data_IF_661519173834
#
_entry.id   IF_661519173834
#
_cell.length_a   1.000
_cell.length_b   1.000
_cell.length_c   1.000
_cell.angle_alpha   90.00
_cell.angle_beta   90.00
_cell.angle_gamma   90.00
#
_symmetry.space_group_name_H-M   'P 1'
#
loop_
_entity.id
_entity.type
_entity.pdbx_description
1 polymer ?
#
# COMPACT_ATOMS: atom_id res chain seq x y z
N UNK A 1 -8.32 9.99 7.77
CA UNK A 1 -7.38 9.87 7.12
C UNK A 1 -7.59 8.96 5.73
N UNK A 2 -7.57 8.44 5.13
CA UNK A 2 -8.13 7.79 3.70
C UNK A 2 -6.85 6.57 3.36
N UNK A 3 -7.50 5.53 3.73
CA UNK A 3 -6.77 4.22 2.92
C UNK A 3 -6.63 4.18 1.73
N UNK A 4 -5.08 3.45 1.57
CA UNK A 4 -4.62 3.53 0.29
C UNK A 4 -3.44 2.25 0.03
N UNK A 5 -4.12 2.07 -1.68
CA UNK A 5 -2.94 1.09 -1.89
C UNK A 5 -1.97 0.98 -3.10
N UNK A 6 -0.26 1.36 -2.44
CA UNK A 6 0.15 0.96 -3.75
C UNK A 6 0.57 -0.38 -4.30
N UNK A 7 -0.06 0.08 -5.78
CA UNK A 7 0.21 -1.53 -6.53
C UNK A 7 1.23 -1.24 -7.26
N UNK A 8 2.10 -2.22 -7.69
CA UNK A 8 2.92 -2.45 -9.16
C UNK A 8 4.22 -4.09 -9.13
N UNK A 9 4.77 -3.85 -9.69
CA UNK A 9 5.53 -5.09 -9.93
C UNK A 9 6.85 -5.06 -9.04
N UNK A 10 7.40 -6.43 -8.88
CA UNK A 10 8.63 -6.12 -8.21
C UNK A 10 9.60 -4.91 -8.39
N UNK A 11 10.29 -4.47 -8.16
CA UNK A 11 11.59 -3.48 -8.73
C UNK A 11 10.32 -2.27 -9.09
N UNK A 12 9.05 -2.01 -9.03
CA UNK A 12 8.45 -0.51 -9.50
C UNK A 12 9.06 0.27 -8.49
N UNK A 13 9.23 0.59 -6.76
CA UNK A 13 9.41 1.58 -6.34
C UNK A 13 8.56 1.60 -5.29
N UNK A 14 7.65 0.58 -5.06
CA UNK A 14 6.36 0.67 -3.94
C UNK A 14 6.84 0.90 -2.51
N UNK A 15 7.19 0.53 -2.24
CA UNK A 15 8.04 0.74 -0.66
C UNK A 15 9.09 2.09 -0.47
N UNK A 16 9.96 1.92 -1.46
CA UNK A 16 10.03 3.27 -1.63
C UNK A 16 9.26 4.49 -1.55
N UNK A 17 8.18 4.44 -2.62
CA UNK A 17 6.77 5.32 -2.17
C UNK A 17 5.85 5.56 -0.86
N UNK A 18 5.83 4.04 -0.46
CA UNK A 18 5.36 4.19 0.42
C UNK A 18 6.21 4.34 1.73
N UNK A 19 7.48 4.77 2.09
CA UNK A 19 8.53 5.59 2.63
C UNK A 19 8.01 6.80 2.54
N UNK A 20 8.06 7.41 1.49
CA UNK A 20 7.72 8.88 1.34
C UNK A 20 6.47 9.65 1.65
N UNK A 21 5.40 8.76 0.98
CA UNK A 21 4.24 9.14 1.98
C UNK A 21 3.87 9.26 3.21
N UNK A 22 4.54 7.97 3.78
CA UNK A 22 4.35 7.57 5.23
C UNK A 22 5.49 9.38 6.09
N UNK A 23 6.88 9.14 5.72
CA UNK A 23 7.47 10.75 6.30
C UNK A 23 7.33 11.73 5.59
N UNK A 24 5.71 12.15 5.14
CA UNK A 24 4.92 13.14 4.89
C UNK A 24 4.23 14.00 5.93
N UNK A 25 3.92 12.35 6.37
CA UNK A 25 2.83 12.65 7.87
C UNK A 25 3.41 13.32 9.05
N UNK A 26 2.49 14.32 9.56
CA UNK A 26 2.48 15.66 10.49
C UNK A 26 3.62 14.19 12.09
N UNK A 27 4.26 14.78 12.14
CA UNK A 27 5.26 14.24 13.86
C UNK A 27 4.35 13.51 14.80
N UNK A 28 3.19 14.45 14.87
CA UNK A 28 2.63 14.31 16.10
C UNK A 28 1.41 12.71 15.92
N UNK A 29 1.28 12.48 14.69
CA UNK A 29 0.65 11.97 14.44
C UNK A 29 1.34 9.89 14.37
N UNK A 30 0.85 8.95 15.15
CA UNK A 30 0.81 7.89 15.20
C UNK A 30 0.81 7.06 14.08
N UNK A 31 2.32 6.53 13.74
CA UNK A 31 2.52 5.44 12.72
C UNK A 31 2.83 4.20 13.18
N UNK A 32 2.21 3.13 12.68
CA UNK A 32 2.36 1.53 13.49
C UNK A 32 2.59 0.47 12.35
N UNK A 33 3.95 0.65 11.73
CA UNK A 33 4.23 -0.19 11.05
C UNK A 33 4.48 -2.14 11.47
N UNK A 34 4.21 -2.56 10.27
CA UNK A 34 4.45 -3.85 10.10
C UNK A 34 4.89 -4.32 8.85
N UNK A 35 5.87 -5.43 9.15
CA UNK A 35 7.04 -5.53 7.82
C UNK A 35 6.97 -7.22 8.21
N UNK A 36 7.50 -7.77 7.07
CA UNK A 36 7.89 -9.33 7.00
C UNK A 36 9.46 -9.18 6.84
N UNK A 37 10.32 -10.06 7.57
CA UNK A 37 11.40 -10.70 7.42
C UNK A 37 12.61 -8.90 7.71
N UNK A 38 12.43 -8.09 6.78
CA UNK A 38 13.59 -7.08 7.09
C UNK A 38 12.95 -5.67 6.97
N UNK A 39 13.22 -4.54 8.28
CA UNK A 39 12.98 -3.10 7.89
C UNK A 39 13.08 -2.89 6.71
N UNK A 40 12.31 -2.43 5.51
CA UNK A 40 12.29 -1.67 4.73
C UNK A 40 11.75 0.00 4.73
N UNK A 41 10.98 0.18 5.77
CA UNK A 41 10.57 0.94 6.21
C UNK A 41 11.07 2.15 7.18
N UNK A 42 11.85 3.09 7.44
CA UNK A 42 12.76 3.74 7.52
C UNK A 42 12.48 5.50 7.88
N UNK A 43 11.26 5.70 9.02
CA UNK A 43 10.38 6.51 9.18
C UNK A 43 11.08 7.48 10.47
N UNK A 44 12.07 6.74 11.52
CA UNK A 44 12.08 7.79 12.65
C UNK A 44 12.93 8.88 12.12
N UNK A 45 12.37 9.92 12.66
CA UNK A 45 12.82 11.46 12.63
C UNK A 45 13.34 11.61 13.78
N UNK A 46 14.95 12.25 13.30
CA UNK A 46 15.98 12.68 14.54
C UNK A 46 16.18 13.90 14.65
N UNK A 47 16.62 14.81 15.94
CA UNK A 47 16.97 16.16 15.57
C UNK A 47 18.02 15.84 15.67
N UNK A 48 19.37 16.98 15.50
CA UNK A 48 20.71 17.53 16.25
C UNK A 48 21.17 16.59 16.91
N UNK A 49 20.58 16.36 18.15
CA UNK A 49 21.04 15.69 19.16
C UNK A 49 20.51 14.41 19.55
N UNK A 50 19.92 13.27 18.37
CA UNK A 50 19.99 12.15 17.93
C UNK A 50 18.68 11.61 18.45
N UNK A 51 17.40 13.29 19.69
CA UNK A 51 16.46 12.60 19.90
C UNK A 51 15.14 12.25 19.03
N UNK A 52 14.63 11.65 19.11
CA UNK A 52 13.51 10.97 18.17
C UNK A 52 12.23 12.10 18.53
N UNK A 53 11.79 12.42 17.41
CA UNK A 53 10.98 13.77 16.73
C UNK A 53 9.34 13.38 16.45
N UNK A 54 9.34 12.08 15.89
CA UNK A 54 7.96 11.57 15.53
C UNK A 54 7.20 10.21 16.50
N UNK A 55 6.46 10.13 16.08
CA UNK A 55 5.54 8.82 16.61
C UNK A 55 5.42 7.71 16.07
N UNK A 56 6.14 6.65 15.86
CA UNK A 56 6.60 5.10 15.05
C UNK A 56 6.82 3.88 15.58
N UNK A 57 5.77 3.34 15.65
CA UNK A 57 5.84 1.67 15.96
C UNK A 57 6.31 0.79 14.93
N UNK A 58 7.88 0.31 15.12
CA UNK A 58 8.00 -0.32 14.01
C UNK A 58 7.83 -2.18 14.63
N UNK A 59 7.17 -2.54 13.47
CA UNK A 59 7.38 -4.23 14.33
C UNK A 59 7.67 -4.82 13.01
N UNK A 60 8.01 -6.52 13.48
CA UNK A 60 8.19 -7.14 12.37
C UNK A 60 7.39 -8.18 12.54
N UNK A 61 7.07 -9.19 11.71
CA UNK A 61 6.70 -10.69 11.89
C UNK A 61 8.02 -11.42 12.00
N UNK A 62 7.50 -12.19 13.28
CA UNK A 62 8.97 -13.30 13.51
C UNK A 62 8.27 -14.89 13.03
N UNK A 63 8.75 -15.39 12.28
CA UNK A 63 8.54 -16.77 11.85
C UNK A 63 9.36 -17.32 12.94
N UNK A 64 8.90 -19.00 13.22
CA UNK A 64 10.19 -19.85 13.81
C UNK A 64 9.54 -21.13 13.17
N UNK A 65 10.47 -21.83 13.40
CA UNK A 65 10.69 -23.29 12.52
C UNK A 65 9.93 -24.32 13.13
N UNK A 66 9.92 -24.21 14.50
CA UNK A 66 9.07 -24.97 15.39
C UNK A 66 7.18 -24.44 15.81
N UNK A 67 7.09 -23.51 15.27
CA UNK A 67 5.94 -22.61 15.48
C UNK A 67 5.54 -21.96 16.79
N UNK A 68 6.19 -22.36 18.23
CA UNK A 68 5.76 -22.14 18.73
C UNK A 68 6.06 -20.28 19.49
N UNK A 69 6.58 -19.45 18.81
CA UNK A 69 6.98 -18.63 18.87
C UNK A 69 6.74 -17.42 17.73
N UNK A 70 5.85 -18.23 16.70
CA UNK A 70 5.78 -17.36 15.27
C UNK A 70 4.89 -15.87 15.52
N UNK A 71 4.95 -15.20 15.23
CA UNK A 71 4.27 -14.10 15.42
C UNK A 71 3.97 -13.73 13.81
N UNK A 72 3.07 -13.39 13.09
CA UNK A 72 2.48 -13.38 12.17
C UNK A 72 2.53 -12.14 11.52
N UNK A 73 2.48 -11.22 10.14
CA UNK A 73 1.60 -10.33 10.39
C UNK A 73 0.27 -9.85 10.29
N UNK A 74 -0.51 -10.56 10.07
CA UNK A 74 -2.15 -11.02 10.59
C UNK A 74 -2.26 -10.13 12.05
N UNK A 75 -1.90 -11.56 13.39
CA UNK A 75 -1.31 -10.84 14.21
C UNK A 75 -1.01 -9.18 15.05
N UNK A 76 -0.24 -8.88 13.87
CA UNK A 76 0.59 -7.55 14.37
C UNK A 76 -0.73 -6.56 13.96
N UNK A 77 -0.78 -7.11 12.84
CA UNK A 77 -2.42 -5.94 11.95
C UNK A 77 -2.90 -6.07 13.62
N UNK A 78 -3.90 -6.99 13.98
CA UNK A 78 -4.55 -6.68 15.45
C UNK A 78 -4.14 -6.59 16.13
N UNK A 79 -3.04 -6.35 16.74
CA UNK A 79 -2.65 -5.76 18.11
C UNK A 79 -2.36 -4.29 17.73
N UNK A 80 -1.72 -3.84 16.62
CA UNK A 80 -1.84 -2.13 16.46
C UNK A 80 -2.95 -1.52 16.70
N UNK A 81 -4.58 -2.41 16.54
CA UNK A 81 -5.35 -1.66 16.76
C UNK A 81 -5.89 -1.31 17.99
N UNK A 82 -5.04 -2.00 18.91
CA UNK A 82 -4.91 -1.88 20.78
C UNK A 82 -3.94 -1.05 20.72
N UNK A 83 -3.03 0.23 20.06
CA UNK A 83 -2.31 1.26 20.38
C UNK A 83 -2.81 2.57 19.97
N UNK A 84 -4.35 2.82 19.13
CA UNK A 84 -4.83 4.07 18.86
C UNK A 84 -4.24 4.62 18.06
N UNK A 85 -3.44 3.51 16.71
CA UNK A 85 -3.00 4.26 15.49
C UNK A 85 -3.46 5.57 14.62
N UNK A 86 -2.92 6.42 14.38
CA UNK A 86 -3.69 7.22 13.70
C UNK A 86 -3.68 6.51 11.88
N UNK A 87 -2.52 5.80 11.92
CA UNK A 87 -1.58 5.22 10.57
C UNK A 87 -1.73 3.57 10.66
N UNK A 88 -1.96 2.62 10.12
CA UNK A 88 -1.62 1.25 10.60
C UNK A 88 -0.46 0.99 8.83
N UNK A 89 0.60 1.25 8.44
CA UNK A 89 1.31 1.04 7.49
C UNK A 89 1.42 -0.84 7.26
N UNK A 90 1.04 -1.44 6.98
CA UNK A 90 1.47 -2.77 6.21
C UNK A 90 2.36 -2.62 5.59
N UNK A 91 3.71 -3.05 5.54
CA UNK A 91 4.46 -2.96 4.43
C UNK A 91 3.85 -3.50 3.20
N UNK A 92 3.93 -4.69 2.71
CA UNK A 92 3.13 -5.39 1.75
C UNK A 92 2.06 -6.54 1.93
N UNK A 93 1.35 -7.04 1.42
CA UNK A 93 0.15 -7.73 1.77
C UNK A 93 0.01 -8.72 0.89
N UNK A 94 0.42 -10.13 1.04
CA UNK A 94 0.55 -10.89 0.43
C UNK A 94 -0.25 -12.27 0.53
N UNK A 95 -0.62 -12.27 2.11
CA UNK A 95 -1.16 -13.56 2.06
C UNK A 95 -2.33 -12.86 3.46
N UNK A 96 -2.98 -13.93 4.43
CA UNK A 96 -3.64 -13.72 5.24
C UNK A 96 -3.82 -12.20 5.98
N UNK A 97 -3.21 -11.87 6.29
CA UNK A 97 -2.86 -10.24 6.23
C UNK A 97 -3.89 -9.45 5.88
N UNK A 98 -3.78 -9.92 4.46
CA UNK A 98 -4.72 -8.81 3.87
C UNK A 98 -6.17 -8.84 4.48
N UNK A 99 -6.54 -9.69 4.68
CA UNK A 99 -8.06 -10.04 5.05
C UNK A 99 -8.39 -8.85 6.65
N UNK A 100 -7.11 -8.53 7.05
CA UNK A 100 -7.35 -7.95 8.42
C UNK A 100 -7.07 -6.87 8.39
N UNK A 101 -6.04 -6.24 7.22
CA UNK A 101 -5.64 -4.95 6.79
C UNK A 101 -7.03 -4.58 6.27
N UNK A 102 -7.90 -4.95 5.29
CA UNK A 102 -9.37 -4.94 5.06
C UNK A 102 -9.85 -4.75 6.00
N UNK A 103 -10.15 -5.45 6.79
CA UNK A 103 -11.11 -5.50 8.01
C UNK A 103 -11.11 -4.20 8.77
N UNK A 104 -9.70 -3.84 9.76
CA UNK A 104 -8.63 -2.78 10.25
C UNK A 104 -9.67 -1.36 9.25
N UNK A 105 -9.26 -1.73 7.98
CA UNK A 105 -9.79 -0.18 7.18
C UNK A 105 -11.19 -0.21 7.60
N UNK A 106 -12.37 -1.18 7.49
CA UNK A 106 -13.50 -0.98 7.38
C UNK A 106 -13.95 -0.80 8.89
N UNK A 107 -13.29 -0.95 9.86
CA UNK A 107 -13.21 -0.56 10.94
C UNK A 107 -13.07 1.35 11.77
N UNK A 108 -12.94 1.79 10.44
CA UNK A 108 -12.44 3.06 10.66
C UNK A 108 -10.58 3.25 10.81
N UNK A 109 -9.78 2.55 10.85
CA UNK A 109 -8.33 2.56 10.97
C UNK A 109 -8.07 3.56 9.49
N UNK A 110 -7.15 4.20 9.40
CA UNK A 110 -6.48 4.26 8.44
C UNK A 110 -5.40 3.59 7.70
N UNK A 111 -5.45 2.77 6.96
CA UNK A 111 -4.49 1.58 6.47
C UNK A 111 -3.54 1.90 5.06
N UNK A 112 -2.58 1.89 5.38
CA UNK A 112 -1.65 2.27 3.85
C UNK A 112 -0.95 1.11 3.32
N UNK A 113 -0.91 0.43 2.39
CA UNK A 113 -0.09 -0.70 2.12
C UNK A 113 0.20 -0.88 0.56
N UNK A 114 1.01 -1.87 0.42
CA UNK A 114 1.83 -1.98 -1.00
C UNK A 114 0.88 -3.67 -1.18
N UNK A 115 1.34 -4.00 -2.39
CA UNK A 115 0.56 -5.01 -3.25
C UNK A 115 1.55 -5.37 -4.86
N UNK A 116 1.54 -6.55 -5.01
CA UNK A 116 2.06 -6.69 -5.92
C UNK A 116 0.60 -7.53 -7.47
N UNK A 117 0.26 -5.76 -8.04
CA UNK A 117 -0.68 -6.22 -9.03
C UNK A 117 -0.44 -5.24 -9.71
N UNK A 118 -1.24 -4.92 -10.94
CA UNK A 118 -1.62 -4.01 -11.68
C UNK A 118 -2.54 -2.88 -11.29
N UNK A 119 -2.74 -1.95 -12.08
CA UNK A 119 -3.46 -0.27 -11.58
C UNK A 119 -5.08 -0.81 -11.06
N UNK A 120 -5.64 -0.18 -10.86
CA UNK A 120 -7.02 0.32 -10.21
C UNK A 120 -7.69 -1.05 -10.15
N UNK A 121 -8.53 -1.26 -10.72
CA UNK A 121 -9.51 -2.99 -10.80
C UNK A 121 -8.66 -4.38 -10.86
N UNK A 122 -7.19 -4.55 -10.94
CA UNK A 122 -6.31 -5.09 -10.85
C UNK A 122 -5.81 -5.42 -9.07
N UNK A 123 -5.71 -4.26 -8.55
CA UNK A 123 -4.93 -4.02 -7.24
C UNK A 123 -6.07 -4.72 -6.29
N UNK A 124 -7.32 -4.25 -6.31
CA UNK A 124 -8.80 -4.68 -5.52
C UNK A 124 -8.90 -6.28 -5.82
N UNK A 125 -8.63 -6.56 -7.13
CA UNK A 125 -8.74 -8.25 -7.21
C UNK A 125 -7.84 -8.61 -6.69
N UNK A 126 -6.61 -8.50 -6.73
CA UNK A 126 -5.47 -9.36 -5.97
C UNK A 126 -5.84 -8.94 -4.59
N UNK A 127 -6.21 -8.00 -3.93
CA UNK A 127 -6.34 -7.92 -2.63
C UNK A 127 -7.48 -9.29 -2.08
N UNK A 128 -8.69 -9.06 -2.72
CA UNK A 128 -10.21 -10.26 -3.02
C UNK A 128 -9.66 -11.10 -3.14
N UNK A 129 -8.70 -12.46 -3.82
CA UNK A 129 -8.01 -13.57 -3.94
C UNK A 129 -7.44 -13.38 -2.91
N UNK A 130 -6.17 -12.51 -1.90
CA UNK A 130 -5.32 -12.77 -1.60
C UNK A 130 -6.63 -12.88 0.26
N UNK A 131 -7.66 -12.45 0.43
CA UNK A 131 -8.64 -12.68 1.69
C UNK A 131 -9.26 -13.96 1.82
N UNK A 132 -9.51 -14.00 0.41
CA UNK A 132 -9.93 -15.39 -0.02
C UNK A 132 -9.39 -17.18 1.12
N UNK A 133 -7.95 -16.83 1.10
CA UNK A 133 -6.54 -18.36 1.63
C UNK A 133 -7.53 -18.09 2.75
N UNK A 134 -8.29 -16.76 3.25
CA UNK A 134 -8.67 -17.00 5.02
C UNK A 134 -9.72 -17.56 5.40
N UNK A 135 -10.53 -16.96 4.90
CA UNK A 135 -12.49 -17.14 4.46
C UNK A 135 -12.96 -17.64 3.32
N UNK A 136 -13.59 -18.37 3.44
CA UNK A 136 -14.59 -18.86 1.64
C UNK A 136 -15.81 -17.68 1.68
N UNK A 137 -15.68 -16.31 1.39
CA UNK A 137 -16.12 -15.42 0.86
C UNK A 137 -16.46 -15.75 -0.49
N UNK A 138 -17.93 -15.53 -0.90
CA UNK A 138 -17.77 -14.93 -2.48
C UNK A 138 -17.07 -13.61 -3.05
N UNK A 139 -16.21 -13.99 -4.17
CA UNK A 139 -15.50 -13.09 -4.54
C UNK A 139 -16.23 -11.92 -4.90
N UNK A 140 -16.87 -11.78 -5.12
CA UNK A 140 -17.54 -10.29 -5.13
C UNK A 140 -18.01 -9.70 -3.85
N UNK A 141 -17.86 -10.71 -2.61
CA UNK A 141 -18.29 -9.54 -0.79
C UNK A 141 -16.62 -9.44 -0.74
N UNK A 142 -15.51 -10.22 -1.15
CA UNK A 142 -14.78 -10.13 -0.77
C UNK A 142 -14.06 -8.50 -1.93
N UNK A 143 -13.92 -8.94 -2.71
CA UNK A 143 -13.63 -7.57 -4.06
C UNK A 143 -14.83 -6.12 -3.47
N UNK A 144 -15.92 -6.63 -3.04
CA UNK A 144 -16.72 -4.91 -2.65
C UNK A 144 -15.89 -4.52 -1.15
N UNK A 145 -15.47 -5.42 -0.53
CA UNK A 145 -14.92 -5.10 1.06
C UNK A 145 -13.24 -4.53 0.34
N UNK A 146 -12.78 -5.02 -0.74
CA UNK A 146 -11.44 -4.46 -0.94
C UNK A 146 -11.52 -3.02 -1.12
N UNK A 147 -12.83 -2.85 -2.32
CA UNK A 147 -12.41 -1.67 -2.71
C UNK A 147 -13.08 -0.34 -1.55
N UNK A 148 -13.85 -1.17 -0.63
CA UNK A 148 -14.45 -0.40 0.18
C UNK A 148 -13.47 0.44 1.29
N UNK A 149 -12.40 -0.84 1.73
CA UNK A 149 -11.33 -0.35 2.57
C UNK A 149 -10.27 -0.10 1.53
N UNK A 150 -9.77 0.54 0.53
CA UNK A 150 -8.88 0.85 0.26
C UNK A 150 -9.56 1.77 -1.22
N UNK A 151 -10.11 2.69 -1.30
CA UNK A 151 -10.37 3.84 -2.27
C UNK A 151 -9.84 4.26 -2.86
N UNK A 152 -8.30 4.24 -2.51
CA UNK A 152 -6.91 5.00 -3.43
C UNK A 152 -6.47 3.76 -3.72
N UNK A 153 -5.72 4.11 -5.07
CA UNK A 153 -5.21 2.71 -5.72
C UNK A 153 -4.08 3.89 -6.42
N UNK A 154 -2.69 3.70 -6.07
CA UNK A 154 -1.60 4.74 -6.78
C UNK A 154 -0.75 3.14 -7.41
N UNK A 155 -0.24 3.48 -8.44
CA UNK A 155 0.22 2.31 -9.51
C UNK A 155 1.55 3.33 -9.88
N UNK A 156 2.67 2.20 -9.48
CA UNK A 156 4.29 2.38 -9.64
C UNK A 156 4.22 1.30 -10.52
N UNK A 157 5.47 1.90 -11.62
CA UNK A 157 5.73 1.12 -12.25
C UNK A 157 7.14 1.68 -12.79
N UNK A 158 8.34 0.01 -13.11
CA UNK A 158 9.24 0.52 -13.55
C UNK A 158 9.67 0.55 -15.11
N UNK A 159 9.45 1.53 -15.53
CA UNK A 159 9.83 1.89 -17.04
C UNK A 159 10.89 1.44 -18.00
N UNK A 160 11.17 1.17 -19.13
CA UNK A 160 12.47 0.03 -19.83
C UNK A 160 13.72 1.08 -19.95
N UNK A 161 13.42 2.71 -19.54
CA UNK A 161 15.25 2.78 -18.79
C UNK A 161 15.25 3.16 -17.57
N UNK A 162 14.60 2.03 -17.13
CA UNK A 162 15.19 1.39 -15.69
C UNK A 162 14.60 3.18 -14.69
N UNK A 163 13.99 4.00 -14.94
CA UNK A 163 13.03 5.07 -14.09
C UNK A 163 11.85 4.08 -13.02
N UNK A 164 11.91 4.79 -12.37
CA UNK A 164 10.37 4.08 -11.59
C UNK A 164 9.16 5.36 -11.33
N UNK A 165 8.32 5.52 -12.05
CA UNK A 165 7.31 6.11 -12.05
C UNK A 165 5.79 5.98 -11.03
N UNK A 166 5.18 6.78 -10.71
CA UNK A 166 3.48 7.00 -10.73
C UNK A 166 3.02 7.17 -11.86
N UNK A 167 2.51 5.67 -12.19
CA UNK A 167 1.75 5.61 -13.83
C UNK A 167 0.44 6.42 -13.70
N UNK A 168 -0.24 6.36 -12.43
CA UNK A 168 -1.85 6.94 -11.90
C UNK A 168 -2.07 6.90 -10.60
N UNK A 169 -2.80 7.65 -10.20
CA UNK A 169 -3.72 7.61 -9.12
C UNK A 169 -5.16 7.19 -9.34
N UNK A 170 -5.83 6.72 -9.22
CA UNK A 170 -6.89 6.27 -9.25
C UNK A 170 -8.14 6.15 -8.33
N UNK A 171 -8.90 6.67 -8.35
CA UNK A 171 -10.17 6.11 -6.68
C UNK A 171 -11.25 4.88 -7.23
N UNK A 172 -11.69 4.57 -6.76
CA UNK A 172 -12.98 3.69 -6.14
C UNK A 172 -13.96 4.69 -6.07
N UNK A 173 -15.20 4.97 -6.74
CA UNK A 173 -16.66 5.30 -6.41
C UNK A 173 -17.83 4.37 -6.10
N UNK A 174 -18.21 3.65 -5.39
CA UNK A 174 -19.58 2.90 -5.60
C UNK A 174 -20.49 3.45 -5.81
N UNK A 175 -20.97 3.58 -6.97
CA UNK A 175 -22.31 4.14 -7.27
C UNK A 175 -23.62 3.98 -6.14
N UNK A 176 -24.96 4.58 -6.07
CA UNK A 176 -26.23 4.44 -5.71
C UNK A 176 -26.26 3.30 -6.89
N UNK A 177 -26.80 2.16 -6.40
CA UNK A 177 -26.90 0.69 -6.87
C UNK A 177 -25.35 -0.24 -7.14
N UNK A 178 -24.85 -0.39 -6.31
CA UNK A 178 -23.77 -0.91 -5.59
C UNK A 178 -22.46 -1.07 -6.97
N UNK A 179 -22.68 -0.56 -8.35
CA UNK A 179 -22.02 -0.69 -9.48
C UNK A 179 -20.31 -0.11 -8.73
N UNK A 180 -19.19 -0.74 -9.21
CA UNK A 180 -18.14 0.51 -9.04
C UNK A 180 -17.27 0.76 -10.14
N UNK A 181 -17.24 2.06 -10.07
CA UNK A 181 -16.66 2.77 -11.05
C UNK A 181 -15.35 3.29 -10.72
N UNK A 182 -14.33 3.26 -11.48
CA UNK A 182 -12.61 3.40 -11.04
C UNK A 182 -12.24 4.92 -11.97
N UNK A 183 -12.21 5.99 -11.35
CA UNK A 183 -11.94 7.50 -11.93
C UNK A 183 -10.49 7.39 -11.89
N UNK A 184 -9.82 7.91 -13.30
CA UNK A 184 -8.24 8.00 -12.77
C UNK A 184 -7.98 9.75 -12.24
N UNK A 185 -7.63 9.94 -11.24
CA UNK A 185 -7.18 11.47 -10.20
C UNK A 185 -6.12 11.70 -11.36
N UNK A 186 -4.66 11.48 -11.31
CA UNK A 186 -3.99 11.76 -11.86
C UNK A 186 -3.43 10.60 -13.01
N UNK A 187 -2.35 10.98 -14.00
CA UNK A 187 -1.46 10.14 -14.97
C UNK A 187 -0.40 10.77 -15.37
N UNK A 188 0.77 10.03 -15.98
CA UNK A 188 1.70 9.97 -15.70
C UNK A 188 1.49 10.13 -17.41
N UNK A 189 1.57 10.79 -18.37
CA UNK A 189 1.51 11.06 -19.63
C UNK A 189 3.27 10.90 -20.42
N UNK A 190 3.16 9.85 -21.27
CA UNK A 190 4.62 9.77 -21.30
C UNK A 190 4.44 10.51 -22.72
N UNK A 191 5.62 11.73 -23.26
CA UNK A 191 5.72 12.59 -24.03
C UNK A 191 7.10 12.10 -24.71
N UNK A 192 7.96 11.42 -24.40
CA UNK A 192 9.28 11.26 -25.02
C UNK A 192 9.32 9.77 -24.71
N UNK A 193 9.32 8.66 -25.99
CA UNK A 193 10.40 7.02 -25.33
C UNK A 193 11.01 7.06 -26.96
N UNK A 194 12.21 7.56 -26.08
CA UNK A 194 13.52 6.56 -26.91
C UNK A 194 14.38 6.26 -27.00
N UNK A 195 14.94 5.15 -28.07
CA UNK A 195 15.78 4.19 -28.13
C UNK A 195 17.35 5.05 -28.52
N UNK A 196 18.24 5.53 -28.12
CA UNK A 196 19.19 6.03 -28.45
C UNK A 196 20.55 5.76 -28.05
N UNK A 197 21.67 5.07 -28.76
CA UNK A 197 22.75 4.81 -28.40
C UNK A 197 23.03 3.34 -27.57
N UNK A 198 21.68 2.37 -27.42
CA UNK A 198 21.81 1.64 -26.29
C UNK A 198 21.36 1.80 -25.20
N UNK A 199 20.48 2.95 -24.96
CA UNK A 199 19.83 3.20 -23.93
C UNK A 199 18.04 3.98 -24.40
N UNK A 200 17.23 3.34 -23.55
CA UNK A 200 15.88 4.05 -23.43
C UNK A 200 15.74 5.22 -22.58
N UNK A 201 15.43 6.29 -23.10
CA UNK A 201 14.91 7.32 -22.12
C UNK A 201 13.07 7.50 -22.43
N UNK A 202 12.70 7.62 -20.94
CA UNK A 202 11.12 7.94 -20.73
C UNK A 202 10.80 9.13 -20.26
N UNK A 203 10.34 10.10 -20.89
CA UNK A 203 9.95 11.03 -20.42
C UNK A 203 8.45 11.61 -20.26
N UNK A 204 8.43 12.72 -19.65
CA UNK A 204 6.73 12.57 -19.04
C UNK A 204 6.23 13.52 -18.24
N UNK A 205 5.04 14.04 -18.42
CA UNK A 205 4.56 14.62 -17.28
C UNK A 205 3.57 14.52 -16.33
N UNK A 206 3.33 14.26 -14.97
CA UNK A 206 2.47 13.94 -14.07
C UNK A 206 1.17 14.87 -13.88
N UNK A 207 -0.11 14.72 -14.54
CA UNK A 207 -1.26 15.19 -14.92
C UNK A 207 -2.35 14.61 -14.13
N UNK A 208 -3.13 16.11 -14.02
CA UNK A 208 -4.91 16.01 -13.01
C UNK A 208 -5.37 15.58 -14.03
N UNK A 209 -5.90 14.26 -13.99
CA UNK A 209 -7.35 14.28 -14.85
C UNK A 209 -8.47 14.84 -14.50
N UNK A 210 -9.03 15.50 -15.44
CA UNK A 210 -10.54 15.94 -15.10
C UNK A 210 -11.55 15.45 -15.44
#
# INVERSE_FOLDING_TARGET
>A
GVSLVVAGRTSSGKTTLLNALLGSIPDDKRIYTIESGARELFLIKRNRFGEVQNNVVHTLSRPSDNGAYNISQEELVVAALRFDPDIVAVGEIRDAEANSAVEASLTGHTVVTTVHSGPGEAAHGRIALLCQRRFELGMEVSLSQARQAFPLVVFAHKCEDNSRKVMDISEVYVAPGGQAEYRCLYRYNITENEYKNGHFTIKGDFEKVN
#
